data_IF_064636991914
#
_entry.id   IF_064636991914
#
_cell.length_a   1.000
_cell.length_b   1.000
_cell.length_c   1.000
_cell.angle_alpha   90.00
_cell.angle_beta   90.00
_cell.angle_gamma   90.00
#
_symmetry.space_group_name_H-M   'P 1'
#
loop_
_entity.id
_entity.type
_entity.pdbx_description
1 polymer ?
#
# COMPACT_ATOMS: atom_id res chain seq x y z
N UNK A 1 43.85 -9.57 4.76
CA UNK A 1 43.60 -9.17 3.41
C UNK A 1 41.77 -9.81 3.52
N UNK A 2 41.18 -8.73 3.67
CA UNK A 2 39.29 -8.85 3.34
C UNK A 2 39.43 -8.79 1.84
N UNK A 3 39.18 -10.01 1.23
CA UNK A 3 38.90 -10.12 -0.46
C UNK A 3 37.41 -9.06 -0.55
N UNK A 4 37.35 -8.23 -0.77
CA UNK A 4 36.05 -7.57 -1.77
C UNK A 4 35.46 -8.45 -2.57
N UNK A 5 34.62 -9.38 -2.75
CA UNK A 5 34.43 -10.07 -3.48
C UNK A 5 32.84 -9.41 -4.15
N UNK A 6 32.78 -8.34 -3.94
CA UNK A 6 31.57 -7.02 -4.88
C UNK A 6 32.18 -6.42 -5.12
N UNK A 7 33.63 -6.26 -5.80
CA UNK A 7 34.59 -4.91 -5.96
C UNK A 7 34.26 -4.53 -7.52
N UNK A 8 33.50 -5.63 -8.33
CA UNK A 8 33.47 -5.68 -9.86
C UNK A 8 31.86 -6.10 -10.26
N UNK A 9 30.83 -5.75 -9.46
CA UNK A 9 29.33 -6.22 -9.95
C UNK A 9 28.85 -4.82 -10.45
N UNK A 10 30.06 -3.84 -9.79
CA UNK A 10 28.94 -2.26 -10.39
C UNK A 10 29.97 -1.65 -11.22
N UNK A 11 29.31 -1.38 -11.94
CA UNK A 11 30.44 -0.36 -13.30
C UNK A 11 30.67 0.54 -12.75
N UNK A 12 31.73 0.96 -13.11
CA UNK A 12 32.37 2.50 -12.60
C UNK A 12 30.99 3.43 -13.15
N UNK A 13 30.89 4.15 -12.28
CA UNK A 13 29.75 5.03 -12.85
C UNK A 13 30.09 6.83 -13.45
N UNK A 14 30.09 6.31 -14.72
CA UNK A 14 30.41 7.70 -15.81
C UNK A 14 30.63 9.18 -14.92
N UNK A 15 31.67 9.79 -15.12
CA UNK A 15 31.79 10.98 -14.42
C UNK A 15 30.52 11.96 -14.47
N UNK A 16 30.30 13.14 -14.14
CA UNK A 16 28.90 13.60 -13.84
C UNK A 16 29.67 14.60 -14.50
N UNK A 17 28.22 14.97 -16.00
CA UNK A 17 28.63 15.60 -16.95
C UNK A 17 27.85 17.33 -16.11
N UNK A 18 28.67 18.25 -17.11
CA UNK A 18 27.88 19.59 -16.04
C UNK A 18 26.49 20.01 -16.28
N UNK A 19 25.76 19.44 -17.19
CA UNK A 19 24.15 19.27 -17.03
C UNK A 19 23.82 17.71 -17.65
N UNK A 20 22.43 17.76 -16.53
CA UNK A 20 22.32 15.83 -16.82
C UNK A 20 20.89 16.61 -17.34
N UNK A 21 19.96 15.46 -17.65
CA UNK A 21 18.61 15.09 -17.68
C UNK A 21 18.32 14.47 -16.71
N UNK A 22 16.89 14.12 -16.86
CA UNK A 22 16.11 13.74 -15.22
C UNK A 22 15.96 12.37 -15.25
N UNK A 23 16.32 12.12 -16.46
CA UNK A 23 16.14 10.34 -16.71
C UNK A 23 17.86 9.68 -16.17
N UNK A 24 19.14 10.60 -16.52
CA UNK A 24 20.27 10.15 -15.91
C UNK A 24 20.54 10.24 -14.14
N UNK A 25 19.52 10.77 -14.35
CA UNK A 25 19.67 11.30 -12.51
C UNK A 25 18.70 10.12 -11.63
N UNK A 26 17.85 9.70 -12.47
CA UNK A 26 16.94 8.44 -12.02
C UNK A 26 17.03 6.91 -12.13
N UNK A 27 18.14 7.21 -13.18
CA UNK A 27 18.76 6.14 -13.19
C UNK A 27 20.01 5.67 -12.36
N UNK A 28 20.64 6.60 -11.90
CA UNK A 28 21.36 7.14 -11.03
C UNK A 28 21.27 6.79 -9.74
N UNK A 29 19.75 7.12 -9.11
CA UNK A 29 19.24 6.40 -7.81
C UNK A 29 18.79 5.54 -7.63
N UNK A 30 18.54 4.34 -8.83
CA UNK A 30 17.94 3.37 -9.40
C UNK A 30 19.19 2.25 -8.97
N UNK A 31 20.21 2.40 -9.75
CA UNK A 31 21.36 1.93 -9.45
C UNK A 31 21.84 1.17 -7.99
N UNK A 32 21.34 1.92 -7.00
CA UNK A 32 21.87 1.75 -5.67
C UNK A 32 22.80 2.08 -4.83
N UNK A 33 23.85 3.09 -5.42
CA UNK A 33 24.68 3.61 -4.63
C UNK A 33 24.64 5.04 -4.68
N UNK A 34 24.24 5.70 -3.94
CA UNK A 34 23.92 7.13 -3.89
C UNK A 34 25.11 7.91 -3.43
N UNK A 35 25.99 8.16 -4.41
CA UNK A 35 27.64 8.65 -4.30
C UNK A 35 27.24 9.77 -4.16
N UNK A 36 25.95 10.58 -4.68
CA UNK A 36 25.69 11.93 -5.25
C UNK A 36 24.62 12.93 -3.97
N UNK A 37 25.09 13.82 -4.76
CA UNK A 37 23.38 14.46 -3.62
C UNK A 37 23.04 15.50 -4.20
N UNK A 38 21.64 15.72 -4.09
CA UNK A 38 20.80 16.40 -4.60
C UNK A 38 20.91 17.65 -4.19
N UNK A 39 20.55 18.45 -4.68
CA UNK A 39 20.46 20.26 -4.14
C UNK A 39 19.32 21.04 -4.21
N UNK A 40 18.37 20.99 -3.67
CA UNK A 40 17.62 21.99 -4.36
C UNK A 40 17.53 23.57 -3.96
N UNK A 41 17.77 24.73 -4.94
CA UNK A 41 18.22 25.80 -4.64
C UNK A 41 17.16 26.72 -4.36
N UNK A 42 15.86 26.48 -4.42
CA UNK A 42 14.58 26.89 -4.27
C UNK A 42 14.14 27.69 -2.55
N UNK A 43 13.35 28.47 -3.00
CA UNK A 43 13.04 29.07 -1.57
C UNK A 43 12.45 27.65 -0.36
N UNK A 44 12.73 27.85 0.85
CA UNK A 44 12.80 26.87 2.20
C UNK A 44 11.10 26.56 1.83
N UNK A 45 9.81 27.18 1.44
CA UNK A 45 8.48 27.58 1.19
C UNK A 45 8.45 26.46 0.26
N UNK A 46 9.36 26.78 -0.77
CA UNK A 46 8.92 25.64 -2.10
C UNK A 46 9.48 24.58 -2.12
N UNK A 47 10.73 24.50 -1.47
CA UNK A 47 11.03 23.01 -0.77
C UNK A 47 9.99 21.94 0.23
N UNK A 48 9.68 22.89 0.78
CA UNK A 48 8.55 22.21 1.96
C UNK A 48 7.29 21.27 1.06
N UNK A 49 6.65 22.01 0.33
CA UNK A 49 5.50 22.11 -0.57
C UNK A 49 5.65 20.66 -1.40
N UNK A 50 7.11 20.31 -2.24
CA UNK A 50 7.38 19.56 -2.67
C UNK A 50 8.62 19.35 -3.62
N UNK A 51 9.84 18.95 -3.11
CA UNK A 51 10.97 18.49 -3.69
C UNK A 51 11.55 16.92 -4.16
N UNK A 52 12.57 17.04 -4.94
CA UNK A 52 12.54 15.43 -5.04
C UNK A 52 13.48 14.33 -4.14
N UNK A 53 12.53 13.33 -3.63
CA UNK A 53 12.98 12.60 -2.93
C UNK A 53 14.71 12.63 -2.72
N UNK A 54 14.93 12.64 -1.10
CA UNK A 54 16.21 12.73 -0.74
C UNK A 54 16.86 14.02 -0.88
N UNK A 55 16.63 15.26 -1.76
CA UNK A 55 17.03 16.54 -2.27
C UNK A 55 17.41 17.27 -0.87
N UNK A 56 18.40 17.92 -0.68
CA UNK A 56 18.39 18.39 0.37
C UNK A 56 18.63 20.03 0.54
N UNK A 57 17.79 20.74 1.29
CA UNK A 57 17.55 22.47 0.76
C UNK A 57 18.68 23.40 0.85
N UNK A 58 19.17 23.81 0.30
CA UNK A 58 20.20 25.27 0.03
C UNK A 58 19.69 26.10 -0.71
N UNK A 59 18.70 27.07 -0.30
CA UNK A 59 18.03 28.04 -0.96
C UNK A 59 19.79 28.77 -1.65
N UNK A 60 19.38 29.42 -2.82
CA UNK A 60 20.34 30.33 -3.80
C UNK A 60 21.40 31.36 -2.84
N UNK A 61 20.82 31.70 -2.19
CA UNK A 61 21.31 33.23 -1.17
C UNK A 61 22.46 32.54 -0.34
N UNK A 62 21.89 31.30 0.94
CA UNK A 62 22.78 30.45 1.40
C UNK A 62 23.65 29.29 0.93
N UNK A 63 23.33 28.92 -0.33
CA UNK A 63 23.73 27.69 -1.52
C UNK A 63 25.49 28.04 -1.28
N UNK A 64 26.57 28.46 -1.03
CA UNK A 64 27.83 28.56 -0.52
C UNK A 64 28.40 28.35 0.76
N UNK A 65 27.59 29.13 1.56
CA UNK A 65 27.59 29.38 3.13
C UNK A 65 27.49 27.76 3.74
N UNK A 66 26.43 27.24 3.07
CA UNK A 66 26.08 25.65 3.92
C UNK A 66 26.57 24.57 2.73
N UNK A 67 27.07 24.96 1.80
CA UNK A 67 27.72 23.95 0.63
C UNK A 67 29.10 23.67 1.19
N UNK A 68 30.04 24.80 1.50
CA UNK A 68 31.08 24.60 1.39
C UNK A 68 31.41 24.18 2.84
N UNK A 69 31.52 24.37 4.08
CA UNK A 69 31.70 23.69 4.87
C UNK A 69 31.01 22.01 5.21
N UNK A 70 29.92 21.67 4.70
CA UNK A 70 29.06 20.46 4.87
C UNK A 70 29.34 19.62 3.82
N UNK A 71 29.73 19.77 2.32
CA UNK A 71 29.86 18.53 1.35
C UNK A 71 31.09 18.72 1.20
N UNK A 72 31.84 17.76 0.32
CA UNK A 72 33.25 17.41 0.41
C UNK A 72 33.58 17.74 -1.51
N UNK A 73 34.69 18.29 -1.74
CA UNK A 73 34.77 19.13 -3.10
C UNK A 73 34.52 18.05 -4.29
N UNK A 74 35.00 16.83 -4.12
CA UNK A 74 35.15 15.97 -5.12
C UNK A 74 33.72 14.95 -5.45
N UNK A 75 32.59 15.61 -4.36
CA UNK A 75 31.10 15.16 -4.01
C UNK A 75 30.39 15.22 -5.41
N UNK A 76 29.79 14.39 -5.99
CA UNK A 76 28.58 14.67 -7.39
C UNK A 76 27.49 14.99 -6.95
N UNK A 77 27.15 16.33 -7.48
CA UNK A 77 26.57 16.98 -6.78
C UNK A 77 25.24 17.35 -8.25
N UNK A 78 24.15 17.14 -8.22
CA UNK A 78 23.00 17.72 -9.19
C UNK A 78 22.43 18.43 -8.10
N UNK A 79 22.29 19.57 -8.96
CA UNK A 79 21.60 21.49 -8.60
C UNK A 79 20.30 21.41 -9.28
N UNK A 80 19.18 21.73 -8.90
CA UNK A 80 17.97 22.62 -9.68
C UNK A 80 17.24 23.55 -8.75
N UNK A 81 17.07 24.57 -9.50
CA UNK A 81 16.26 26.19 -8.88
C UNK A 81 14.90 25.70 -9.63
N UNK A 82 14.26 27.07 -9.23
CA UNK A 82 12.67 26.80 -10.02
C UNK A 82 12.75 27.28 -11.38
N UNK A 83 13.77 27.10 -11.96
CA UNK A 83 14.15 27.48 -13.23
C UNK A 83 15.50 27.46 -14.13
N UNK A 84 15.77 27.64 -15.46
CA UNK A 84 17.03 26.65 -15.40
C UNK A 84 17.99 27.92 -15.42
N UNK A 85 17.82 29.21 -15.53
CA UNK A 85 19.26 30.25 -14.67
C UNK A 85 19.32 30.40 -13.52
N UNK A 86 18.48 29.99 -12.74
CA UNK A 86 18.59 29.28 -11.09
C UNK A 86 19.36 28.22 -11.09
N UNK A 87 19.01 27.15 -11.34
CA UNK A 87 20.04 26.05 -12.11
C UNK A 87 21.49 26.30 -12.21
N UNK A 88 21.47 26.95 -13.34
CA UNK A 88 22.66 27.15 -14.42
C UNK A 88 23.53 28.28 -13.30
N UNK A 89 22.85 29.10 -12.77
CA UNK A 89 23.95 30.21 -11.75
C UNK A 89 24.11 29.49 -10.01
N UNK A 90 23.50 28.59 -9.75
CA UNK A 90 23.42 27.54 -8.73
C UNK A 90 25.00 26.64 -8.68
N UNK A 91 24.63 25.78 -9.78
CA UNK A 91 26.00 25.12 -10.35
C UNK A 91 27.37 26.69 -10.21
N UNK A 92 27.23 27.32 -10.99
CA UNK A 92 28.33 27.82 -11.47
C UNK A 92 29.02 28.62 -10.09
N UNK A 93 28.10 28.73 -8.98
CA UNK A 93 28.53 29.21 -7.54
C UNK A 93 29.34 27.98 -6.54
N UNK A 94 28.88 26.71 -7.16
CA UNK A 94 29.65 25.64 -6.74
C UNK A 94 30.68 25.41 -7.60
N UNK A 95 31.12 25.82 -8.47
CA UNK A 95 32.55 25.02 -9.29
C UNK A 95 33.22 26.33 -9.14
N UNK A 96 32.92 27.42 -8.77
CA UNK A 96 33.96 28.79 -8.26
C UNK A 96 34.31 28.38 -7.17
N UNK A 97 33.48 27.68 -6.44
CA UNK A 97 33.79 27.25 -5.18
C UNK A 97 34.68 26.21 -4.81
N UNK A 98 34.95 25.28 -5.82
CA UNK A 98 35.76 24.40 -5.82
C UNK A 98 35.13 22.85 -5.53
N UNK A 99 34.20 22.83 -6.45
CA UNK A 99 33.22 21.71 -6.38
C UNK A 99 33.17 20.87 -7.60
N UNK A 100 33.98 19.60 -7.69
CA UNK A 100 34.52 19.66 -8.85
C UNK A 100 33.42 18.80 -9.82
N UNK A 101 32.56 18.09 -9.48
CA UNK A 101 31.49 17.05 -9.97
C UNK A 101 29.88 18.10 -9.58
N UNK A 102 29.67 19.03 -10.81
CA UNK A 102 28.59 19.38 -10.36
C UNK A 102 27.74 19.82 -11.48
N UNK A 103 26.85 19.29 -12.06
CA UNK A 103 25.49 19.10 -12.94
C UNK A 103 24.51 19.69 -12.74
N UNK A 104 24.00 21.13 -13.16
CA UNK A 104 22.96 21.39 -13.73
C UNK A 104 21.76 20.05 -13.98
N UNK A 105 20.47 20.06 -12.95
CA UNK A 105 20.15 19.31 -13.60
C UNK A 105 18.71 19.85 -14.06
N UNK A 106 18.66 19.31 -16.07
CA UNK A 106 17.36 20.03 -17.17
C UNK A 106 16.69 19.82 -16.51
N UNK A 107 15.23 20.90 -16.79
CA UNK A 107 13.97 20.86 -16.50
C UNK A 107 13.40 21.11 -15.19
N UNK A 108 14.61 20.70 -14.53
CA UNK A 108 14.10 21.18 -12.32
C UNK A 108 13.37 19.70 -12.08
N UNK A 109 12.63 20.13 -10.79
CA UNK A 109 11.06 19.87 -10.52
C UNK A 109 10.19 19.28 -11.56
N UNK A 110 10.18 20.04 -12.64
CA UNK A 110 8.95 19.97 -13.14
C UNK A 110 9.22 18.79 -14.41
N UNK A 111 10.36 18.75 -14.97
CA UNK A 111 10.43 17.62 -16.09
C UNK A 111 10.61 16.32 -14.98
N UNK A 112 11.17 16.72 -13.61
CA UNK A 112 11.54 15.38 -12.63
C UNK A 112 10.22 14.35 -12.06
N UNK A 113 8.98 15.38 -11.98
CA UNK A 113 7.79 14.86 -11.85
C UNK A 113 7.25 14.36 -13.19
N UNK A 114 7.57 14.97 -14.47
CA UNK A 114 6.97 14.38 -15.60
C UNK A 114 7.46 12.80 -16.22
N UNK A 115 8.61 12.75 -15.48
CA UNK A 115 8.65 11.21 -15.61
C UNK A 115 8.33 10.11 -14.26
N UNK A 116 7.50 10.57 -13.57
CA UNK A 116 7.50 9.64 -12.85
C UNK A 116 8.25 9.72 -11.24
N UNK A 117 9.17 10.35 -11.63
CA UNK A 117 10.25 10.54 -10.51
C UNK A 117 9.89 10.92 -9.12
N UNK A 118 10.50 9.87 -8.15
CA UNK A 118 9.89 10.14 -6.44
C UNK A 118 10.37 11.38 -5.73
N UNK A 119 8.85 11.90 -5.12
CA UNK A 119 9.04 13.41 -4.69
C UNK A 119 8.77 13.00 -2.70
N UNK A 120 8.87 14.49 -2.60
CA UNK A 120 8.10 14.21 -0.83
C UNK A 120 8.19 15.88 -0.92
N UNK A 121 7.33 15.89 0.20
CA UNK A 121 6.72 17.44 0.76
C UNK A 121 5.46 17.07 1.05
N UNK A 122 4.95 18.74 1.40
CA UNK A 122 3.58 18.60 2.41
C UNK A 122 2.53 18.47 1.17
N UNK A 123 2.98 18.98 0.29
CA UNK A 123 1.42 19.32 -0.91
C UNK A 123 1.69 17.94 -1.70
N UNK A 124 2.63 16.93 -1.67
CA UNK A 124 2.80 15.62 -2.37
C UNK A 124 2.20 14.45 -1.71
N UNK A 125 2.43 14.72 -0.19
CA UNK A 125 1.78 14.00 0.92
C UNK A 125 0.15 14.07 0.72
N UNK A 126 -0.35 15.19 0.33
CA UNK A 126 -1.85 15.43 -0.12
C UNK A 126 -2.58 15.39 -1.13
N UNK A 127 -1.45 15.24 -2.58
CA UNK A 127 -2.09 14.24 -3.80
C UNK A 127 -2.87 13.53 -3.61
N UNK A 128 -4.02 13.47 -3.71
CA UNK A 128 -3.91 11.52 -3.97
C UNK A 128 -3.54 10.74 -4.85
N UNK A 129 -3.25 10.16 -4.62
CA UNK A 129 -2.69 8.73 -5.82
C UNK A 129 -3.42 8.89 -6.59
N UNK A 130 -2.86 8.61 -7.97
CA UNK A 130 -3.17 8.38 -9.56
C UNK A 130 -4.13 7.30 -9.67
N UNK A 131 -4.90 7.72 -10.41
CA UNK A 131 -6.30 6.74 -11.07
C UNK A 131 -5.93 4.94 -10.86
N UNK A 132 -4.28 4.74 -10.83
CA UNK A 132 -4.03 4.33 -10.90
C UNK A 132 -3.11 3.37 -10.07
N UNK A 133 -2.81 4.04 -8.82
CA UNK A 133 -2.06 4.19 -7.63
C UNK A 133 -3.02 3.23 -6.26
N UNK A 134 -2.29 2.47 -5.75
CA UNK A 134 -3.23 2.06 -4.78
C UNK A 134 -3.68 3.06 -3.32
N UNK A 135 -4.48 3.75 -3.63
CA UNK A 135 -5.05 4.72 -2.46
C UNK A 135 -5.40 3.95 -1.44
N UNK A 136 -4.57 3.76 -0.13
CA UNK A 136 -5.01 2.74 0.96
C UNK A 136 -6.13 3.87 2.19
N UNK A 137 -5.53 5.36 1.90
CA UNK A 137 -5.98 6.22 2.55
C UNK A 137 -7.61 6.60 1.95
N UNK A 138 -8.09 6.63 0.66
CA UNK A 138 -9.53 6.66 0.45
C UNK A 138 -9.92 5.35 0.38
N UNK A 139 -9.73 4.21 0.34
CA UNK A 139 -9.74 2.96 0.79
C UNK A 139 -10.28 3.17 2.38
N UNK A 140 -9.65 3.26 3.32
CA UNK A 140 -9.53 3.26 4.72
C UNK A 140 -10.93 4.67 4.74
N UNK A 141 -10.77 5.55 4.40
CA UNK A 141 -11.67 6.68 4.31
C UNK A 141 -13.39 6.43 3.59
N UNK A 142 -13.52 6.06 2.74
CA UNK A 142 -14.35 4.98 2.27
C UNK A 142 -15.02 3.36 2.81
N UNK A 143 -14.14 3.41 3.50
CA UNK A 143 -14.23 1.57 4.52
C UNK A 143 -15.38 2.80 6.38
N UNK A 144 -14.22 3.97 6.39
CA UNK A 144 -14.54 4.32 7.71
C UNK A 144 -16.27 4.71 7.70
N UNK A 145 -16.60 5.23 6.11
CA UNK A 145 -17.93 6.02 6.07
C UNK A 145 -19.13 5.13 5.74
N UNK A 146 -18.58 3.71 5.00
CA UNK A 146 -19.40 2.88 5.02
C UNK A 146 -19.31 1.46 5.74
N UNK A 147 -18.66 1.99 6.85
CA UNK A 147 -18.61 1.19 8.47
C UNK A 147 -20.20 1.49 8.71
N UNK A 148 -20.88 -0.02 8.94
CA UNK A 148 -22.02 -0.10 8.78
C UNK A 148 -22.55 0.63 10.10
N UNK A 149 -23.23 1.84 9.89
CA UNK A 149 -23.82 2.67 10.89
C UNK A 149 -24.74 2.17 11.79
N UNK A 150 -24.69 1.23 12.81
CA UNK A 150 -25.46 0.36 13.61
C UNK A 150 -25.37 -0.91 13.43
N UNK A 151 -24.24 -1.62 13.23
CA UNK A 151 -24.57 -2.92 13.85
C UNK A 151 -25.38 -2.88 15.07
N UNK A 152 -26.11 -3.97 15.28
CA UNK A 152 -26.87 -4.08 16.35
C UNK A 152 -26.16 -3.96 17.74
N UNK A 153 -26.17 -3.40 18.90
CA UNK A 153 -25.26 -3.04 19.87
C UNK A 153 -25.29 -4.41 20.49
N UNK A 154 -23.92 -4.67 20.95
CA UNK A 154 -23.90 -5.85 21.89
C UNK A 154 -25.06 -6.59 22.64
N UNK A 155 -25.89 -5.65 23.41
CA UNK A 155 -26.53 -6.16 23.59
C UNK A 155 -28.27 -6.23 22.74
N UNK A 156 -28.04 -6.09 22.00
CA UNK A 156 -29.13 -6.34 20.71
C UNK A 156 -28.84 -7.54 19.96
N UNK A 157 -27.58 -7.73 19.73
CA UNK A 157 -26.85 -9.42 19.15
C UNK A 157 -27.24 -10.06 20.37
N UNK A 158 -27.20 -9.88 21.18
CA UNK A 158 -27.15 -11.10 22.72
C UNK A 158 -28.69 -11.16 22.72
N UNK A 159 -29.32 -10.20 22.65
CA UNK A 159 -30.81 -10.49 22.61
C UNK A 159 -31.33 -11.34 21.68
N UNK A 160 -31.03 -11.03 20.24
CA UNK A 160 -31.58 -11.95 18.79
C UNK A 160 -30.70 -13.19 19.63
N UNK A 161 -29.79 -13.58 19.85
CA UNK A 161 -28.77 -15.02 19.97
C UNK A 161 -29.69 -15.59 21.17
N UNK A 162 -30.20 -14.87 22.39
CA UNK A 162 -31.04 -15.57 23.12
C UNK A 162 -32.46 -15.91 22.69
N UNK A 163 -33.11 -14.93 21.34
CA UNK A 163 -34.41 -15.19 20.77
C UNK A 163 -34.44 -16.65 19.79
N UNK A 164 -33.33 -16.64 18.98
CA UNK A 164 -33.29 -17.70 18.06
C UNK A 164 -32.94 -19.64 18.96
N UNK A 165 -32.22 -19.15 20.21
CA UNK A 165 -32.07 -20.77 20.85
C UNK A 165 -33.22 -21.01 21.33
N UNK A 166 -33.78 -20.30 21.77
CA UNK A 166 -35.10 -20.78 22.81
C UNK A 166 -36.20 -20.92 21.76
N UNK A 167 -36.36 -20.63 20.15
CA UNK A 167 -36.66 -21.41 18.91
C UNK A 167 -36.54 -22.36 18.81
N UNK A 168 -35.31 -22.22 18.46
CA UNK A 168 -34.56 -24.01 18.52
C UNK A 168 -35.07 -24.55 19.05
N UNK A 169 -34.65 -24.48 20.61
CA UNK A 169 -35.07 -25.46 22.01
C UNK A 169 -36.62 -25.96 21.76
N UNK A 170 -37.47 -24.95 21.23
CA UNK A 170 -38.74 -25.41 21.42
C UNK A 170 -39.16 -26.12 19.94
N UNK A 171 -38.46 -25.82 18.92
CA UNK A 171 -38.38 -26.80 17.40
C UNK A 171 -37.88 -28.05 17.72
N UNK A 172 -36.83 -28.35 18.43
CA UNK A 172 -36.50 -29.12 18.69
C UNK A 172 -37.63 -30.26 20.14
N UNK A 173 -37.69 -29.88 20.81
CA UNK A 173 -38.96 -29.98 21.70
C UNK A 173 -40.45 -30.91 20.84
N UNK A 174 -40.66 -30.28 20.23
CA UNK A 174 -41.66 -30.39 19.42
C UNK A 174 -41.42 -31.57 18.45
N UNK A 175 -40.27 -31.44 18.05
CA UNK A 175 -39.86 -32.64 16.65
C UNK A 175 -39.62 -33.83 17.56
N UNK A 176 -39.30 -33.81 18.65
CA UNK A 176 -39.14 -35.16 19.85
C UNK A 176 -40.01 -35.63 20.14
N UNK A 177 -41.09 -35.19 20.46
CA UNK A 177 -42.73 -34.88 21.03
C UNK A 177 -43.55 -36.08 19.71
N UNK A 178 -43.42 -35.26 18.47
CA UNK A 178 -44.08 -36.00 17.26
C UNK A 178 -43.19 -37.56 17.01
N UNK A 179 -41.93 -37.38 17.13
CA UNK A 179 -41.21 -38.69 17.28
C UNK A 179 -41.42 -39.63 18.07
N UNK A 180 -41.67 -39.48 19.53
CA UNK A 180 -42.03 -40.04 20.63
C UNK A 180 -43.63 -40.77 20.10
N UNK A 181 -44.74 -39.76 19.48
CA UNK A 181 -45.81 -40.04 19.28
C UNK A 181 -45.90 -41.08 18.02
N UNK A 182 -44.93 -40.81 17.05
CA UNK A 182 -44.90 -42.08 15.96
C UNK A 182 -44.91 -43.19 16.06
N UNK A 183 -43.45 -43.56 17.32
CA UNK A 183 -42.85 -44.86 18.49
C UNK A 183 -43.57 -45.27 18.54
N UNK A 184 -44.41 -44.40 19.03
CA UNK A 184 -45.73 -45.36 20.22
C UNK A 184 -46.88 -45.65 19.21
N UNK A 185 -47.12 -45.21 17.98
CA UNK A 185 -48.06 -45.16 17.12
C UNK A 185 -47.39 -47.22 16.25
N UNK A 186 -46.42 -46.70 15.89
CA UNK A 186 -45.53 -48.01 15.15
C UNK A 186 -45.78 -49.32 16.20
N UNK A 187 -45.24 -48.98 17.75
CA UNK A 187 -45.49 -50.51 18.56
C UNK A 187 -46.93 -51.02 18.23
N UNK A 188 -48.10 -50.13 18.81
CA UNK A 188 -49.35 -50.35 18.63
C UNK A 188 -49.70 -50.64 17.73
N UNK A 189 -49.16 -50.45 16.36
CA UNK A 189 -49.51 -51.39 15.23
C UNK A 189 -48.71 -52.62 14.76
N UNK A 190 -47.68 -52.90 15.36
CA UNK A 190 -47.08 -54.04 15.44
C UNK A 190 -47.52 -55.12 16.69
N UNK A 191 -47.68 -54.58 17.59
CA UNK A 191 -48.84 -55.53 18.31
C UNK A 191 -50.20 -55.92 18.22
N UNK A 192 -50.54 -54.72 17.08
CA UNK A 192 -52.06 -55.18 16.67
C UNK A 192 -51.57 -56.52 15.53
N UNK A 193 -51.13 -56.35 14.56
CA UNK A 193 -50.50 -57.68 13.73
C UNK A 193 -50.14 -58.92 14.29
N UNK A 194 -49.41 -59.07 15.51
CA UNK A 194 -49.14 -60.05 15.83
C UNK A 194 -50.10 -60.84 16.20
N UNK A 195 -51.17 -59.94 16.54
CA UNK A 195 -52.60 -61.05 16.76
C UNK A 195 -53.28 -60.89 15.54
N UNK A 196 -52.91 -60.83 14.70
CA UNK A 196 -54.12 -61.39 13.14
C UNK A 196 -54.32 -62.77 12.87
N UNK A 197 -55.58 -63.65 12.83
CA UNK A 197 -55.54 -64.79 12.72
C UNK A 197 -55.29 -65.98 11.52
N UNK A 198 -54.69 -66.39 11.51
CA UNK A 198 -54.33 -66.94 10.26
C UNK A 198 -55.08 -67.97 9.19
N UNK A 199 -55.57 -67.04 8.71
CA UNK A 199 -56.78 -67.62 7.80
C UNK A 199 -56.25 -68.68 6.61
N UNK A 200 -56.66 -70.23 6.46
CA UNK A 200 -56.32 -71.01 5.53
C UNK A 200 -56.56 -70.71 4.33
N UNK A 201 -55.74 -70.98 3.05
CA UNK A 201 -55.15 -71.20 1.84
C UNK A 201 -55.88 -72.15 1.28
N UNK A 202 -56.93 -72.21 0.44
CA UNK A 202 -57.80 -73.07 -0.73
C UNK A 202 -57.76 -72.50 -2.12
N UNK A 203 -57.13 -73.40 -2.76
CA UNK A 203 -56.35 -72.86 -4.39
C UNK A 203 -57.92 -73.48 -4.57
N UNK A 204 -58.72 -72.91 -5.63
CA UNK A 204 -59.83 -73.48 -6.66
C UNK A 204 -58.83 -73.64 -8.18
N UNK A 205 -59.05 -74.68 -8.93
CA UNK A 205 -58.61 -75.18 -10.42
C UNK A 205 -59.80 -74.82 -11.41
N UNK A 206 -59.45 -74.69 -12.47
CA UNK A 206 -60.33 -74.81 -13.58
C UNK A 206 -59.82 -74.02 -15.16
N UNK A 207 -59.22 -73.99 -16.06
CA UNK A 207 -59.17 -75.34 -17.14
C UNK A 207 -60.55 -73.97 -17.71
#
# INVERSE_FOLDING_TARGET
MVNNLVGGIIPPQPPVEAQSDVHTLKSRLEWGEPAFTILDVRDRNTFNEGHIMGAMPMPIDELVKRAVPSLDKSRDIYVYGANEEESAQAAQQLRSNGFEHVSQLKGGLAAWKAIGGPTEGIIESKTPPGPDDYNVVDRLKNHQENLPKGGPSATEALKKGASDLKDNIQEGASNLKEGIQEGVNNVKEGISESNAPKGTDDSNIGS
#
